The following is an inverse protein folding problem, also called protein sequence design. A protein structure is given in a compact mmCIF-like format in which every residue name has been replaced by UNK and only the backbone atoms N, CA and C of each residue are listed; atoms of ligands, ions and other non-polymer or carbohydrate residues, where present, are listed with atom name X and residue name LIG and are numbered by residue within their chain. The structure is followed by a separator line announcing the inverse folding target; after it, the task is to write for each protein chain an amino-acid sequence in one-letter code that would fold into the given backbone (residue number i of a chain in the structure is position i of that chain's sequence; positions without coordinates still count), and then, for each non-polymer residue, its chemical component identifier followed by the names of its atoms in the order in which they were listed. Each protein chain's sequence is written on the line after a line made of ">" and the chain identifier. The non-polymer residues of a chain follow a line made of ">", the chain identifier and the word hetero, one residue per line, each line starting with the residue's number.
data_IF_495580426675
#
_entry.id   IF_495580426675
#
_cell.length_a   1.000
_cell.length_b   1.000
_cell.length_c   1.000
_cell.angle_alpha   90.00
_cell.angle_beta   90.00
_cell.angle_gamma   90.00
#
_symmetry.space_group_name_H-M   'P 1'
#
loop_
_entity.id
_entity.type
_entity.pdbx_description
1 polymer ?
#
# COMPACT_ATOMS: atom_id res chain seq x y z
N UNK A 1 -3.82 4.52 -17.38
CA UNK A 1 -3.96 3.43 -16.54
C UNK A 1 -4.02 4.16 -15.34
N UNK A 2 -4.05 3.74 -14.50
CA UNK A 2 -5.32 4.60 -12.56
C UNK A 2 -3.95 3.80 -11.60
N UNK A 3 -3.41 4.46 -10.84
CA UNK A 3 -2.45 4.36 -9.64
C UNK A 3 -2.90 4.90 -7.97
N UNK A 4 -3.15 3.64 -7.40
CA UNK A 4 -3.39 4.08 -5.79
C UNK A 4 -1.92 3.78 -5.38
N UNK A 5 -1.67 5.30 -4.53
CA UNK A 5 -0.65 5.85 -3.58
C UNK A 5 -0.92 5.43 -2.00
N UNK A 6 -0.61 4.70 -1.78
CA UNK A 6 -0.77 4.51 0.08
C UNK A 6 0.55 4.54 0.60
N UNK A 7 0.61 6.07 1.14
CA UNK A 7 2.11 6.59 1.95
C UNK A 7 1.60 6.07 3.99
N UNK A 8 2.64 5.55 4.32
CA UNK A 8 2.27 5.24 5.26
C UNK A 8 3.35 5.06 6.44
N UNK A 9 3.52 5.24 7.69
CA UNK A 9 4.45 4.72 8.56
C UNK A 9 4.29 3.71 9.53
N UNK A 10 5.07 3.20 10.55
CA UNK A 10 5.00 2.24 11.19
C UNK A 10 4.31 3.07 12.63
N UNK A 11 4.07 2.71 13.70
CA UNK A 11 3.36 3.31 14.80
C UNK A 11 4.54 3.17 15.33
N UNK A 12 5.50 2.03 15.68
CA UNK A 12 6.48 2.44 16.65
C UNK A 12 7.76 1.99 15.77
N UNK A 13 8.98 2.13 15.75
CA UNK A 13 10.35 1.57 15.15
C UNK A 13 10.19 -0.35 15.09
N UNK A 14 9.70 -1.17 16.25
CA UNK A 14 9.25 -2.19 16.17
C UNK A 14 8.49 -2.90 15.55
N UNK A 15 7.58 -1.76 14.55
CA UNK A 15 6.79 -2.53 14.21
C UNK A 15 6.49 -2.46 12.76
N UNK A 16 7.89 -2.09 12.55
CA UNK A 16 8.35 -1.45 10.78
C UNK A 16 8.51 -2.89 9.82
N UNK A 17 9.79 -3.69 10.63
CA UNK A 17 9.89 -5.11 10.02
C UNK A 17 8.58 -5.71 9.57
N UNK A 18 7.60 -6.02 10.49
CA UNK A 18 6.41 -6.53 10.28
C UNK A 18 5.21 -6.36 9.24
N UNK A 19 5.35 -4.74 9.04
CA UNK A 19 4.68 -4.00 8.53
C UNK A 19 4.83 -4.04 6.97
N UNK A 20 6.67 -3.60 6.57
CA UNK A 20 7.52 -4.18 5.12
C UNK A 20 7.10 -5.51 4.62
N UNK A 21 7.30 -6.73 5.61
CA UNK A 21 6.63 -8.25 5.63
C UNK A 21 5.60 -7.80 4.83
N UNK A 22 4.95 -7.35 5.64
CA UNK A 22 3.07 -7.68 5.66
C UNK A 22 2.82 -7.09 3.89
N UNK A 23 3.52 -5.81 3.58
CA UNK A 23 3.26 -4.86 2.59
C UNK A 23 3.39 -5.84 1.53
N UNK A 24 4.50 -6.16 1.41
CA UNK A 24 5.01 -7.22 0.40
C UNK A 24 4.30 -8.33 -0.02
N UNK A 25 3.86 -9.45 1.08
CA UNK A 25 3.21 -9.95 1.39
C UNK A 25 1.24 -9.81 0.70
N UNK A 26 0.92 -8.55 0.91
CA UNK A 26 -0.04 -7.88 0.18
C UNK A 26 0.10 -8.26 -1.17
N UNK A 27 0.89 -7.36 -2.10
CA UNK A 27 0.98 -6.97 -2.95
C UNK A 27 1.50 -7.95 -4.15
N UNK A 28 2.42 -9.46 -3.41
CA UNK A 28 2.39 -10.25 -4.26
C UNK A 28 0.64 -11.07 -3.88
N UNK A 29 0.29 -11.30 -3.20
CA UNK A 29 -1.11 -11.68 -3.20
C UNK A 29 -2.13 -10.92 -4.21
N UNK A 30 -2.35 -9.61 -4.41
CA UNK A 30 -2.83 -9.27 -5.33
C UNK A 30 -2.42 -9.16 -6.95
N UNK A 31 -0.98 -9.39 -6.83
CA UNK A 31 -0.46 -9.09 -8.39
C UNK A 31 -0.70 -11.04 -8.92
N UNK A 32 -0.69 -12.05 -7.55
CA UNK A 32 -1.23 -13.56 -8.21
C UNK A 32 -2.48 -13.54 -8.39
N UNK A 33 -3.57 -13.36 -7.85
CA UNK A 33 -4.71 -12.92 -8.21
C UNK A 33 -5.20 -12.04 -9.00
N UNK A 34 -4.63 -11.31 -9.68
CA UNK A 34 -4.54 -10.44 -11.01
C UNK A 34 -5.57 -9.52 -10.99
N UNK A 35 -5.42 -8.93 -9.74
CA UNK A 35 -5.59 -7.60 -9.02
C UNK A 35 -5.03 -6.50 -9.81
N UNK A 36 -3.80 -6.63 -9.46
CA UNK A 36 -3.32 -5.08 -10.04
C UNK A 36 -2.38 -5.72 -10.77
N UNK A 37 -2.01 -4.64 -12.03
CA UNK A 37 -0.39 -4.94 -13.17
C UNK A 37 0.43 -5.09 -12.78
N UNK A 38 1.13 -3.92 -11.13
CA UNK A 38 2.64 -3.74 -11.04
C UNK A 38 2.55 -3.03 -9.69
N UNK A 39 3.58 -3.59 -9.29
CA UNK A 39 3.56 -2.14 -8.11
C UNK A 39 5.20 -1.82 -7.43
N UNK A 40 5.13 -0.74 -6.84
CA UNK A 40 6.32 -0.56 -6.25
C UNK A 40 6.66 -0.10 -4.70
N UNK A 41 7.19 -0.41 -4.10
CA UNK A 41 7.51 -0.14 -2.56
C UNK A 41 8.67 0.30 -2.19
N UNK A 42 8.76 1.93 -1.61
CA UNK A 42 9.73 2.83 -1.86
C UNK A 42 9.84 3.41 -0.25
N UNK A 43 10.90 3.46 0.39
CA UNK A 43 11.26 4.09 1.48
C UNK A 43 11.55 5.58 1.53
N UNK A 44 10.82 6.28 1.97
CA UNK A 44 11.58 7.72 1.74
C UNK A 44 12.50 8.07 3.06
N UNK A 45 13.89 8.09 1.95
CA UNK A 45 15.06 8.35 2.57
C UNK A 45 15.45 9.95 3.05
N UNK A 46 14.79 10.56 2.45
CA UNK A 46 15.19 12.33 2.65
C UNK A 46 14.01 13.22 2.19
N UNK A 47 13.05 13.60 3.24
CA UNK A 47 11.99 14.64 3.18
C UNK A 47 11.93 15.61 2.83
N UNK A 48 13.29 16.19 2.22
CA UNK A 48 13.94 17.47 2.33
C UNK A 48 12.97 19.07 2.24
N UNK A 49 11.47 18.63 1.95
CA UNK A 49 10.52 19.78 1.37
C UNK A 49 9.29 19.25 1.99
N UNK A 50 9.04 18.00 2.88
CA UNK A 50 7.96 17.47 3.51
C UNK A 50 7.82 17.45 5.16
N UNK A 51 8.03 18.05 5.91
CA UNK A 51 8.06 17.83 7.01
C UNK A 51 6.19 16.82 7.19
N UNK A 52 6.28 15.97 7.89
CA UNK A 52 5.10 15.08 7.69
C UNK A 52 4.66 13.67 6.54
N UNK A 53 5.66 13.83 5.93
CA UNK A 53 5.59 12.55 4.60
C UNK A 53 5.98 11.15 5.51
N UNK A 54 4.93 10.23 5.68
CA UNK A 54 5.21 9.15 5.92
C UNK A 54 6.65 8.12 5.03
N UNK A 55 7.11 7.28 6.14
CA UNK A 55 8.09 6.63 6.07
C UNK A 55 8.16 6.24 4.28
N UNK A 56 7.13 5.32 4.18
CA UNK A 56 6.74 4.20 3.32
C UNK A 56 5.88 4.60 2.30
N UNK A 57 5.95 4.54 0.81
CA UNK A 57 5.17 4.50 0.08
C UNK A 57 5.12 3.51 -1.05
N UNK A 58 3.56 2.92 -0.98
CA UNK A 58 3.36 1.87 -1.58
C UNK A 58 2.40 2.39 -2.96
N UNK A 59 2.76 2.05 -4.49
CA UNK A 59 2.36 2.60 -5.55
C UNK A 59 2.28 0.92 -5.85
N UNK A 60 0.50 1.24 -6.14
CA UNK A 60 -0.41 -0.05 -7.06
C UNK A 60 -0.74 0.13 -8.08
N UNK A 61 -0.79 -0.06 -9.19
CA UNK A 61 -1.46 -0.30 -10.52
C UNK A 61 -1.69 -1.03 -10.90
N UNK A 62 -3.51 -0.40 -11.23
CA UNK A 62 -4.37 -0.84 -11.80
C UNK A 62 -4.20 -0.46 -13.76
N UNK A 63 -5.16 -1.30 -14.65
CA UNK A 63 -5.52 -1.11 -16.12
C UNK A 63 -6.39 0.05 -16.21
N UNK A 64 -7.31 0.17 -15.27
CA UNK A 64 -8.83 0.93 -14.86
C UNK A 64 -9.44 1.09 -13.22
N UNK A 65 -10.13 2.26 -13.42
CA UNK A 65 -11.05 2.11 -12.48
C UNK A 65 -11.46 0.95 -11.92
N UNK A 66 -12.34 -0.10 -13.00
CA UNK A 66 -12.90 -1.34 -12.65
C UNK A 66 -11.68 -2.41 -11.89
N UNK A 67 -10.62 -2.26 -11.92
CA UNK A 67 -9.39 -3.25 -11.65
C UNK A 67 -9.08 -2.64 -10.19
N UNK A 68 -8.76 -1.19 -10.04
CA UNK A 68 -9.28 -0.98 -8.81
C UNK A 68 -9.94 -1.51 -8.02
N UNK A 69 -11.41 -0.75 -8.38
CA UNK A 69 -12.42 -1.28 -7.40
C UNK A 69 -12.81 -2.61 -7.38
N UNK A 70 -12.21 -3.86 -8.30
CA UNK A 70 -11.91 -5.09 -7.71
C UNK A 70 -10.78 -5.66 -6.95
N UNK A 71 -9.92 -4.49 -7.06
CA UNK A 71 -8.71 -5.05 -5.70
C UNK A 71 -9.07 -4.37 -4.45
N UNK A 72 -10.29 -3.44 -4.30
CA UNK A 72 -10.80 -2.59 -2.71
C UNK A 72 -11.56 -3.49 -2.42
N UNK A 73 -12.22 -4.26 -3.57
CA UNK A 73 -13.20 -5.55 -2.81
C UNK A 73 -12.42 -6.45 -2.35
N UNK A 74 -11.49 -7.03 -3.08
CA UNK A 74 -10.89 -8.12 -2.66
C UNK A 74 -10.17 -8.20 -0.97
N UNK A 75 -9.88 -6.74 -0.97
CA UNK A 75 -8.70 -6.11 0.25
C UNK A 75 -10.34 -6.32 1.13
N UNK A 76 -10.93 -5.75 1.46
CA UNK A 76 -12.19 -5.20 1.97
C UNK A 76 -12.90 -6.88 2.88
N UNK A 77 -13.14 -7.99 1.66
CA UNK A 77 -13.20 -8.76 1.87
C UNK A 77 -12.68 -9.85 2.79
N UNK A 78 -11.01 -8.82 3.69
CA UNK A 78 -10.13 -9.79 4.37
C UNK A 78 -9.54 -9.08 5.07
N UNK A 79 -10.30 -7.48 5.48
CA UNK A 79 -9.31 -6.85 6.17
C UNK A 79 -9.11 -6.66 7.11
N UNK A 80 -9.44 -7.44 8.01
CA UNK A 80 -8.30 -8.11 9.54
C UNK A 80 -7.83 -9.25 9.19
N UNK A 81 -8.02 -10.05 7.89
CA UNK A 81 -7.33 -11.42 7.32
C UNK A 81 -5.89 -11.12 7.07
N UNK A 82 -5.01 -12.50 7.08
CA UNK A 82 -3.57 -12.16 6.15
C UNK A 82 -2.72 -11.08 6.54
N UNK A 83 -1.74 -10.55 5.00
CA UNK A 83 -1.21 -9.68 5.30
C UNK A 83 -1.83 -8.44 5.51
N UNK A 84 -2.89 -8.13 5.02
CA UNK A 84 -3.63 -6.94 5.70
C UNK A 84 -4.08 -6.74 6.68
N UNK A 85 -3.84 -7.41 7.28
CA UNK A 85 -4.49 -7.57 8.86
C UNK A 85 -3.44 -7.25 9.60
N UNK A 86 -2.19 -7.50 9.59
CA UNK A 86 -0.92 -7.47 10.07
C UNK A 86 -0.85 -5.88 10.04
N UNK A 87 -0.79 -5.48 8.70
CA UNK A 87 -0.81 -4.18 7.99
C UNK A 87 -1.26 -2.80 9.27
N UNK A 88 -2.80 -3.35 9.21
CA UNK A 88 -3.57 -2.85 10.25
C UNK A 88 -3.24 -2.52 11.34
N UNK A 89 -2.60 -3.99 11.87
CA UNK A 89 -1.95 -3.86 12.97
C UNK A 89 -0.78 -2.75 13.63
N UNK A 90 0.08 -2.74 12.88
CA UNK A 90 1.35 -2.09 12.81
C UNK A 90 1.10 -0.53 11.80
N UNK A 91 0.21 0.01 11.70
CA UNK A 91 0.32 1.50 10.59
C UNK A 91 -0.14 2.18 11.54
N UNK A 92 0.46 2.86 11.69
CA UNK A 92 0.68 4.50 12.21
C UNK A 92 -0.27 5.64 11.50
N UNK A 93 0.53 6.36 10.72
CA UNK A 93 0.62 7.31 9.84
C UNK A 93 -0.23 7.07 8.41
N UNK A 94 -1.10 6.74 7.94
CA UNK A 94 -1.84 6.79 6.42
C UNK A 94 -2.45 7.35 6.23
N UNK A 95 -2.02 7.57 4.53
CA UNK A 95 -2.62 8.80 3.51
C UNK A 95 -2.58 7.84 2.30
N UNK A 96 -3.86 8.45 2.03
CA UNK A 96 -4.02 7.77 0.23
C UNK A 96 -3.86 8.32 -1.02
N UNK A 97 -4.16 8.62 -1.96
CA UNK A 97 -3.87 9.60 -3.21
C UNK A 97 -4.14 8.27 -4.77
N UNK A 98 -4.52 9.16 -5.69
CA UNK A 98 -4.85 8.25 -6.85
C UNK A 98 -4.30 9.42 -8.08
N UNK A 99 -3.45 9.15 -9.02
CA UNK A 99 -3.51 9.37 -10.41
C UNK A 99 -3.89 8.62 -11.44
N UNK A 100 -4.14 8.96 -12.62
CA UNK A 100 -4.14 8.29 -13.76
C UNK A 100 -3.43 8.97 -15.33
N UNK A 101 -3.00 8.28 -16.10
CA UNK A 101 -2.38 8.78 -17.27
C UNK A 101 -3.06 10.29 -17.93
N UNK A 102 -2.92 10.95 -18.30
CA UNK A 102 -3.42 12.34 -18.88
C UNK A 102 -3.51 11.99 -20.58
#
# INVERSE_FOLDING_TARGET
>A
MTSYHVFFSAKSEADEPPLIAATHALAAELTSAGKITSHRFLRVTNSASFTGLPRFQLIVDCFDQAGLDSAMAHIRARIHEGPHGEILRCVGDFKVAFSADA
#
